data_IF_281372361304
#
_entry.id   IF_281372361304
#
_cell.length_a   1.000
_cell.length_b   1.000
_cell.length_c   1.000
_cell.angle_alpha   90.00
_cell.angle_beta   90.00
_cell.angle_gamma   90.00
#
_symmetry.space_group_name_H-M   'P 1'
#
loop_
_entity.id
_entity.type
_entity.pdbx_description
1 polymer ?
#
# COMPACT_ATOMS: atom_id res chain seq x y z
N UNK A 1 26.23 -27.93 -13.07
CA UNK A 1 27.21 -27.58 -11.65
C UNK A 1 27.56 -26.00 -12.11
N UNK A 2 27.01 -24.74 -11.34
CA UNK A 2 27.32 -23.52 -11.79
C UNK A 2 28.27 -23.07 -10.94
N UNK A 3 29.64 -22.58 -11.60
CA UNK A 3 30.70 -22.44 -10.46
C UNK A 3 30.14 -20.70 -9.69
N UNK A 4 29.48 -20.85 -8.56
CA UNK A 4 29.85 -19.44 -8.11
C UNK A 4 30.50 -18.59 -7.85
N UNK A 5 31.85 -18.60 -7.91
CA UNK A 5 32.63 -16.98 -7.36
C UNK A 5 32.19 -15.82 -7.30
N UNK A 6 31.36 -16.03 -5.94
CA UNK A 6 31.31 -14.57 -5.85
C UNK A 6 31.36 -14.60 -4.22
N UNK A 7 32.64 -13.74 -3.75
CA UNK A 7 32.58 -13.72 -2.49
C UNK A 7 31.36 -13.16 -1.56
N UNK A 8 31.05 -13.17 -0.46
CA UNK A 8 30.10 -12.57 0.03
C UNK A 8 30.66 -11.18 0.50
N UNK A 9 29.23 -10.62 0.30
CA UNK A 9 29.85 -9.23 0.72
C UNK A 9 30.49 -8.74 2.33
N UNK A 10 31.41 -8.13 2.46
CA UNK A 10 32.21 -7.67 3.46
C UNK A 10 31.75 -6.44 4.15
N UNK A 11 32.43 -6.37 5.57
CA UNK A 11 32.36 -4.70 6.55
C UNK A 11 31.87 -4.01 6.02
N UNK A 12 32.79 -3.40 4.94
CA UNK A 12 33.03 -2.47 4.11
C UNK A 12 31.44 -1.90 3.27
N UNK A 13 31.03 -2.74 2.65
CA UNK A 13 29.99 -2.42 2.28
C UNK A 13 28.90 -2.12 2.86
N UNK A 14 28.26 -2.98 4.19
CA UNK A 14 27.22 -2.94 4.53
C UNK A 14 27.80 -1.27 5.37
N UNK A 15 29.03 -0.92 5.48
CA UNK A 15 29.27 0.70 6.32
C UNK A 15 28.49 1.70 5.55
N UNK A 16 28.25 1.18 4.04
CA UNK A 16 27.94 2.35 2.92
C UNK A 16 26.74 2.30 2.09
N UNK A 17 25.99 1.24 2.95
CA UNK A 17 24.47 0.62 1.79
C UNK A 17 23.48 1.31 2.62
N UNK A 18 22.90 2.36 1.94
CA UNK A 18 21.83 2.93 2.58
C UNK A 18 20.54 2.08 2.47
N UNK A 19 20.02 1.89 2.84
CA UNK A 19 18.49 1.53 3.30
C UNK A 19 17.42 1.81 2.71
N UNK A 20 16.78 1.79 1.23
CA UNK A 20 15.20 2.38 1.16
C UNK A 20 14.64 1.74 2.16
N UNK A 21 13.21 2.52 2.26
CA UNK A 21 11.97 2.77 3.52
C UNK A 21 11.46 1.25 3.22
N UNK A 22 10.92 1.18 4.64
CA UNK A 22 10.44 -0.21 5.23
C UNK A 22 9.66 -1.08 4.22
N UNK A 23 8.27 -0.22 3.54
CA UNK A 23 7.24 -0.90 2.51
C UNK A 23 8.00 -0.82 1.28
N UNK A 24 9.33 -0.36 0.83
CA UNK A 24 9.78 -0.73 -0.64
C UNK A 24 10.67 -2.32 -0.09
N UNK A 25 11.30 -2.46 1.28
CA UNK A 25 11.49 -3.39 1.08
C UNK A 25 10.91 -4.50 1.30
N UNK A 26 9.83 -4.69 1.56
CA UNK A 26 8.78 -5.25 1.67
C UNK A 26 7.83 -5.36 0.46
N UNK A 27 8.02 -4.78 -0.36
CA UNK A 27 7.47 -5.00 -1.96
C UNK A 27 6.16 -4.03 -1.85
N UNK A 28 5.63 -4.19 -0.47
CA UNK A 28 3.85 -3.67 -0.24
C UNK A 28 3.47 -2.47 -1.07
N UNK A 29 4.26 -1.47 -1.35
CA UNK A 29 3.65 0.19 -1.78
C UNK A 29 4.90 0.67 -2.50
N UNK A 30 4.28 1.18 -3.44
CA UNK A 30 5.23 2.22 -4.07
C UNK A 30 5.10 3.72 -3.89
N UNK A 31 5.99 4.31 -3.84
CA UNK A 31 6.08 5.29 -2.92
C UNK A 31 6.09 6.88 -4.18
N UNK A 32 6.08 6.51 -5.42
CA UNK A 32 5.99 7.38 -6.78
C UNK A 32 4.53 7.67 -7.01
N UNK A 33 3.87 6.87 -6.96
CA UNK A 33 2.41 6.64 -7.50
C UNK A 33 1.36 6.95 -5.93
N UNK A 34 1.95 7.31 -4.68
CA UNK A 34 1.23 7.14 -3.82
C UNK A 34 1.67 8.81 -3.45
N UNK A 35 2.85 9.42 -3.44
CA UNK A 35 2.77 10.56 -3.39
C UNK A 35 2.01 11.40 -4.34
N UNK A 36 1.64 10.80 -5.13
CA UNK A 36 0.40 11.64 -6.49
C UNK A 36 -0.49 11.75 -5.85
N UNK A 37 -1.34 10.65 -5.07
CA UNK A 37 -2.68 10.02 -4.69
C UNK A 37 -2.71 10.61 -3.34
N UNK A 38 -1.63 11.01 -2.56
CA UNK A 38 -1.57 11.38 -1.48
C UNK A 38 -1.71 13.52 -1.46
N UNK A 39 -0.95 13.76 -2.64
CA UNK A 39 -1.05 15.14 -2.37
C UNK A 39 -2.46 16.33 -2.43
N UNK A 40 -2.48 17.00 -2.10
CA UNK A 40 -3.49 17.81 -2.34
C UNK A 40 -3.04 19.22 -2.33
N UNK A 41 -3.52 20.00 -3.25
CA UNK A 41 -3.16 21.56 -3.54
C UNK A 41 -3.12 22.29 -2.44
N UNK A 42 -2.95 23.39 -2.00
CA UNK A 42 -3.06 24.10 -0.46
C UNK A 42 -4.06 24.39 -0.22
N UNK A 43 -4.75 25.15 -1.23
CA UNK A 43 -5.54 26.40 -1.40
C UNK A 43 -6.82 25.15 -1.10
N UNK A 44 -6.91 24.07 -0.46
CA UNK A 44 -7.97 22.93 -0.06
C UNK A 44 -7.05 22.54 1.46
N UNK A 45 -7.28 22.92 2.78
CA UNK A 45 -6.37 22.91 3.58
C UNK A 45 -6.78 21.80 3.96
N UNK A 46 -7.29 21.83 5.47
CA UNK A 46 -7.48 20.51 6.20
C UNK A 46 -8.66 19.73 5.77
N UNK A 47 -8.75 19.85 4.19
CA UNK A 47 -10.06 18.88 3.69
C UNK A 47 -9.10 17.93 3.39
N UNK A 48 -9.97 16.88 3.95
CA UNK A 48 -9.10 15.18 3.02
C UNK A 48 -9.42 15.19 2.18
N UNK A 49 -8.11 14.71 1.14
CA UNK A 49 -8.24 13.95 0.49
C UNK A 49 -8.81 12.23 0.36
N UNK A 50 -9.43 11.61 0.04
CA UNK A 50 -10.20 10.61 0.04
C UNK A 50 -9.63 9.75 -1.21
N UNK A 51 -9.46 8.17 -1.07
CA UNK A 51 -8.91 7.38 -1.69
C UNK A 51 -9.33 5.77 -1.35
N UNK A 52 -9.64 5.58 -2.43
CA UNK A 52 -9.93 3.95 -2.07
C UNK A 52 -9.04 2.86 -2.54
N UNK A 53 -8.77 2.11 -1.70
CA UNK A 53 -7.56 0.98 -1.61
C UNK A 53 -8.09 -0.33 -1.56
N UNK A 54 -7.96 -0.70 -2.97
CA UNK A 54 -8.20 -2.11 -3.40
C UNK A 54 -6.89 -3.04 -3.32
N UNK A 55 -6.84 -4.31 -2.61
CA UNK A 55 -5.86 -5.41 -2.00
C UNK A 55 -6.75 -6.29 -2.85
N UNK A 56 -6.20 -6.95 -3.78
CA UNK A 56 -6.57 -7.98 -4.25
C UNK A 56 -5.24 -9.63 -3.27
N UNK A 57 -6.01 -10.33 -2.84
CA UNK A 57 -5.38 -11.61 -2.30
C UNK A 57 -5.63 -13.13 -3.25
N UNK A 58 -4.79 -13.99 -2.49
CA UNK A 58 -5.23 -15.06 -3.33
C UNK A 58 -6.49 -15.54 -3.19
N UNK A 59 -7.51 -14.54 -1.96
CA UNK A 59 -8.55 -15.44 -1.43
C UNK A 59 -9.75 -14.56 -1.44
N UNK A 60 -9.39 -13.55 -1.19
CA UNK A 60 -9.92 -12.35 -0.95
C UNK A 60 -10.30 -10.93 -1.83
N UNK A 61 -10.53 -9.97 -1.76
CA UNK A 61 -10.74 -8.97 -2.47
C UNK A 61 -10.92 -7.52 -1.34
N UNK A 62 -10.10 -7.53 -0.67
CA UNK A 62 -9.80 -6.17 0.31
C UNK A 62 -10.12 -4.40 -0.15
N UNK A 63 -11.26 -4.24 0.63
CA UNK A 63 -11.35 -2.50 0.16
C UNK A 63 -11.62 -1.48 1.34
N UNK A 64 -11.17 -0.90 1.27
CA UNK A 64 -11.39 0.48 1.72
C UNK A 64 -11.22 1.78 1.25
N UNK A 65 -11.68 2.53 1.97
CA UNK A 65 -11.49 4.25 1.62
C UNK A 65 -10.87 4.78 2.93
N UNK A 66 -9.89 4.98 2.44
CA UNK A 66 -8.47 5.75 4.03
C UNK A 66 -8.44 7.64 3.13
N UNK A 67 -7.77 8.23 3.97
CA UNK A 67 -7.33 9.45 4.04
C UNK A 67 -6.10 9.48 4.78
N UNK A 68 -5.08 10.62 4.01
CA UNK A 68 -3.59 10.63 4.37
C UNK A 68 -3.74 11.36 5.75
N UNK A 69 -3.00 11.13 7.26
CA UNK A 69 -2.74 11.54 8.27
C UNK A 69 -0.96 12.08 8.42
N UNK A 70 -0.53 12.71 8.96
CA UNK A 70 0.91 12.88 9.37
C UNK A 70 1.53 11.65 10.25
N UNK A 71 0.42 11.69 10.75
CA UNK A 71 0.71 10.05 12.00
C UNK A 71 1.04 8.70 11.04
N UNK A 72 -0.21 8.81 9.72
CA UNK A 72 -0.60 7.74 8.88
C UNK A 72 -1.97 7.66 8.42
N UNK A 73 -2.11 7.05 7.88
CA UNK A 73 -3.49 6.86 6.95
C UNK A 73 -4.52 6.17 7.83
N UNK A 74 -5.85 7.21 8.08
CA UNK A 74 -7.05 6.94 8.50
C UNK A 74 -8.10 6.16 7.85
N UNK A 75 -8.31 5.40 8.34
CA UNK A 75 -9.25 4.61 7.50
C UNK A 75 -10.91 4.85 7.61
N UNK A 76 -11.72 5.51 6.88
CA UNK A 76 -12.90 6.06 7.02
C UNK A 76 -14.16 4.62 7.20
N UNK A 77 -13.99 3.59 6.29
CA UNK A 77 -14.76 2.48 5.87
C UNK A 77 -14.24 1.13 5.42
N UNK A 78 -14.38 0.09 6.24
CA UNK A 78 -13.74 -1.10 5.90
C UNK A 78 -14.66 -1.93 5.64
N UNK A 79 -15.54 -2.42 4.16
CA UNK A 79 -16.11 -3.34 4.20
C UNK A 79 -15.75 -4.79 3.45
N UNK A 80 -15.59 -5.60 5.06
CA UNK A 80 -15.70 -6.87 4.45
C UNK A 80 -16.06 -7.82 3.51
N UNK A 81 -16.36 -7.93 3.00
CA UNK A 81 -16.66 -9.32 2.38
C UNK A 81 -17.34 -10.77 2.58
N UNK A 82 -16.66 -11.11 3.52
CA UNK A 82 -17.24 -12.19 4.77
C UNK A 82 -18.69 -12.44 4.64
N UNK A 83 -19.27 -10.96 4.84
CA UNK A 83 -20.64 -10.48 4.95
C UNK A 83 -21.52 -9.86 3.86
N UNK A 84 -21.22 -10.32 2.58
CA UNK A 84 -21.38 -10.18 1.40
C UNK A 84 -22.82 -11.15 0.99
N UNK A 85 -22.80 -12.56 1.09
CA UNK A 85 -23.65 -13.31 0.05
C UNK A 85 -25.21 -13.18 0.26
N UNK A 86 -25.58 -11.88 1.20
CA UNK A 86 -27.19 -11.74 0.88
C UNK A 86 -27.20 -10.07 0.82
N UNK A 87 -26.40 -9.48 -0.15
CA UNK A 87 -26.42 -8.49 -0.64
C UNK A 87 -27.12 -8.39 -2.11
N UNK A 88 -26.10 -9.34 -2.59
CA UNK A 88 -26.21 -9.41 -3.94
C UNK A 88 -27.41 -10.19 -4.79
N UNK A 89 -28.63 -10.78 -3.71
CA UNK A 89 -29.90 -10.79 -4.45
C UNK A 89 -30.81 -9.98 -4.92
N UNK A 90 -30.25 -8.55 -5.21
CA UNK A 90 -31.45 -8.21 -5.87
C UNK A 90 -31.17 -8.16 -7.74
N UNK A 91 -32.04 -8.66 -7.85
CA UNK A 91 -32.63 -9.27 -9.82
C UNK A 91 -31.71 -7.64 -10.51
N UNK A 92 -31.03 -8.02 -11.34
CA UNK A 92 -30.82 -7.26 -12.77
C UNK A 92 -31.04 -8.25 -13.24
N UNK A 93 -31.96 -8.23 -14.02
CA UNK A 93 -32.23 -9.14 -15.43
C UNK A 93 -30.94 -8.59 -16.23
#
# INVERSE_FOLDING_TARGET
MGFFTTNPPRKPYFKRYQVKFRRWREGKSDCSAQKQLVIQVKNKYHIPKYRMIVRVTNRDIIRQIAYAHIEGDMTACFPDLHYLPEIDQIHVR
#
